data_IF_497685203840
#
_entry.id   IF_497685203840
#
_cell.length_a   1.000
_cell.length_b   1.000
_cell.length_c   1.000
_cell.angle_alpha   90.00
_cell.angle_beta   90.00
_cell.angle_gamma   90.00
#
_symmetry.space_group_name_H-M   'P 1'
#
loop_
_entity.id
_entity.type
_entity.pdbx_description
1 polymer ?
#
# COMPACT_ATOMS: atom_id res chain seq x y z
N UNK A 1 -69.37 9.45 41.64
CA UNK A 1 -68.19 8.42 41.02
C UNK A 1 -68.43 8.35 39.64
N UNK A 2 -69.42 9.34 38.80
CA UNK A 2 -69.18 9.20 37.19
C UNK A 2 -68.46 10.62 36.77
N UNK A 3 -67.95 11.46 37.33
CA UNK A 3 -67.51 12.50 36.85
C UNK A 3 -66.18 12.30 36.46
N UNK A 4 -65.11 11.71 37.32
CA UNK A 4 -63.58 11.15 37.23
C UNK A 4 -63.01 10.08 36.08
N UNK A 5 -63.91 9.55 35.80
CA UNK A 5 -63.74 8.40 34.84
C UNK A 5 -63.57 8.95 32.80
N UNK A 6 -64.31 10.21 32.72
CA UNK A 6 -64.33 11.07 31.56
C UNK A 6 -63.15 11.95 30.79
N UNK A 7 -62.47 12.07 32.38
CA UNK A 7 -61.21 13.23 31.97
C UNK A 7 -59.48 12.01 32.10
N UNK A 8 -59.53 10.79 32.54
CA UNK A 8 -58.38 10.11 32.11
C UNK A 8 -58.63 9.24 30.80
N UNK A 9 -59.58 9.32 30.22
CA UNK A 9 -59.64 8.27 28.64
C UNK A 9 -59.22 9.79 27.93
N UNK A 10 -59.72 11.05 28.26
CA UNK A 10 -59.10 11.83 26.86
C UNK A 10 -57.82 12.51 26.95
N UNK A 11 -56.72 12.05 28.54
CA UNK A 11 -55.98 12.46 27.96
C UNK A 11 -54.60 11.05 28.23
N UNK A 12 -55.17 9.87 28.10
CA UNK A 12 -54.45 9.02 27.25
C UNK A 12 -54.68 8.76 25.79
N UNK A 13 -55.72 9.25 25.10
CA UNK A 13 -55.68 9.40 23.75
C UNK A 13 -55.05 10.40 23.29
N UNK A 14 -54.44 11.70 23.83
CA UNK A 14 -53.90 12.93 23.72
C UNK A 14 -52.50 12.40 23.62
N UNK A 15 -51.73 11.69 24.39
CA UNK A 15 -50.39 11.49 24.29
C UNK A 15 -50.43 9.86 23.61
N UNK A 16 -51.18 9.49 22.77
CA UNK A 16 -51.10 8.54 21.36
C UNK A 16 -51.10 8.77 20.34
N UNK A 17 -51.01 9.93 19.45
CA UNK A 17 -51.14 10.81 18.51
C UNK A 17 -49.73 11.53 18.25
N UNK A 18 -48.72 11.63 19.24
CA UNK A 18 -47.43 12.44 18.81
C UNK A 18 -46.31 10.74 18.68
N UNK A 19 -46.46 9.98 18.79
CA UNK A 19 -45.58 9.04 18.61
C UNK A 19 -45.32 8.44 17.06
N UNK A 20 -46.23 9.13 16.06
CA UNK A 20 -45.78 8.80 14.56
C UNK A 20 -45.35 9.45 13.86
N UNK A 21 -44.21 8.97 13.55
CA UNK A 21 -43.69 10.28 12.44
C UNK A 21 -42.25 10.70 12.85
N UNK A 22 -41.06 10.12 13.39
CA UNK A 22 -39.57 10.25 12.87
C UNK A 22 -39.04 8.70 12.23
N UNK A 23 -40.04 8.35 11.48
CA UNK A 23 -39.32 7.10 10.28
C UNK A 23 -38.38 8.28 9.88
N UNK A 24 -36.59 8.05 10.64
CA UNK A 24 -35.81 8.05 9.82
C UNK A 24 -36.03 6.80 8.72
N UNK A 25 -35.79 7.06 7.49
CA UNK A 25 -35.42 6.48 6.06
C UNK A 25 -34.02 6.25 5.98
N UNK A 26 -33.78 4.95 7.30
CA UNK A 26 -32.25 4.05 6.52
C UNK A 26 -32.80 3.67 5.66
N UNK A 27 -32.26 4.55 4.25
CA UNK A 27 -32.38 4.06 2.88
C UNK A 27 -31.64 2.98 3.40
N UNK A 28 -31.76 1.26 3.12
CA UNK A 28 -31.59 0.12 2.92
C UNK A 28 -30.98 0.13 1.83
N UNK A 29 -29.53 0.36 1.59
CA UNK A 29 -28.92 0.33 0.25
C UNK A 29 -28.71 -1.25 -0.12
N UNK A 30 -29.45 -2.33 -0.39
CA UNK A 30 -29.68 -3.91 -0.74
C UNK A 30 -28.55 -3.38 -1.47
N UNK A 31 -27.68 -4.60 -1.93
CA UNK A 31 -26.99 -4.57 -2.72
C UNK A 31 -27.41 -4.41 -4.27
N UNK A 32 -27.01 -3.31 -5.15
CA UNK A 32 -28.02 -3.15 -6.50
C UNK A 32 -27.41 -3.88 -7.81
N UNK A 33 -28.45 -4.96 -7.55
CA UNK A 33 -27.70 -5.62 -8.56
C UNK A 33 -27.73 -5.15 -10.21
N UNK A 34 -27.93 -3.91 -10.76
CA UNK A 34 -27.46 -3.40 -11.74
C UNK A 34 -26.25 -3.07 -11.53
N UNK A 35 -25.69 -2.75 -10.75
CA UNK A 35 -24.00 -2.09 -10.96
C UNK A 35 -23.09 -3.78 -10.84
N UNK A 36 -23.58 -4.63 -10.04
CA UNK A 36 -22.71 -5.87 -10.17
C UNK A 36 -23.24 -6.32 -11.51
N UNK A 37 -24.20 -6.09 -12.36
CA UNK A 37 -24.42 -6.47 -13.74
C UNK A 37 -23.44 -5.73 -14.61
N UNK A 38 -24.00 -4.11 -14.29
CA UNK A 38 -22.80 -3.24 -15.15
C UNK A 38 -21.33 -3.74 -15.14
N UNK A 39 -20.76 -4.19 -14.07
CA UNK A 39 -19.41 -4.53 -13.77
C UNK A 39 -19.37 -5.64 -14.51
N UNK A 40 -20.16 -6.70 -14.19
CA UNK A 40 -19.73 -7.80 -15.26
C UNK A 40 -19.37 -7.72 -16.52
N UNK A 41 -20.63 -6.99 -17.12
CA UNK A 41 -20.60 -6.19 -18.48
C UNK A 41 -19.27 -5.39 -18.93
N UNK A 42 -18.88 -4.60 -18.28
CA UNK A 42 -17.60 -4.42 -18.67
C UNK A 42 -16.43 -4.89 -18.73
N UNK A 43 -16.18 -6.19 -17.38
CA UNK A 43 -15.41 -6.70 -17.37
C UNK A 43 -15.19 -7.31 -18.93
N UNK A 44 -16.59 -8.07 -19.30
CA UNK A 44 -16.41 -9.01 -20.28
C UNK A 44 -16.06 -8.03 -21.55
N UNK A 45 -16.35 -7.02 -21.55
CA UNK A 45 -16.65 -5.93 -23.15
C UNK A 45 -15.02 -5.97 -23.11
N UNK A 46 -14.48 -5.45 -21.84
CA UNK A 46 -13.16 -4.35 -21.80
C UNK A 46 -12.13 -4.33 -20.82
N UNK A 47 -12.70 -5.12 -19.55
CA UNK A 47 -11.67 -4.99 -18.68
C UNK A 47 -10.63 -6.09 -18.46
N UNK A 48 -11.07 -7.33 -19.00
CA UNK A 48 -10.51 -8.41 -18.96
C UNK A 48 -9.27 -8.38 -20.24
N UNK A 49 -9.37 -8.05 -21.55
CA UNK A 49 -8.36 -7.58 -22.43
C UNK A 49 -7.69 -6.33 -21.83
N UNK A 50 -8.13 -5.06 -21.21
CA UNK A 50 -7.19 -4.35 -20.48
C UNK A 50 -6.30 -5.00 -19.51
N UNK A 51 -6.33 -5.61 -18.81
CA UNK A 51 -5.88 -6.65 -17.52
C UNK A 51 -4.58 -7.08 -18.09
N UNK A 52 -5.18 -7.79 -19.60
CA UNK A 52 -3.91 -8.45 -19.76
C UNK A 52 -3.08 -7.53 -20.77
N UNK A 53 -3.66 -6.74 -20.98
CA UNK A 53 -2.53 -5.63 -21.75
C UNK A 53 -1.93 -5.48 -20.80
N UNK A 54 -1.83 -4.86 -19.72
CA UNK A 54 -1.33 -3.90 -18.57
C UNK A 54 0.01 -5.24 -17.97
N UNK A 55 -0.76 -6.48 -18.12
CA UNK A 55 0.18 -7.71 -17.37
C UNK A 55 1.00 -7.82 -18.28
N UNK A 56 1.10 -7.85 -20.21
CA UNK A 56 2.27 -7.71 -20.77
C UNK A 56 2.78 -6.86 -21.20
N UNK A 57 2.69 -5.61 -20.57
CA UNK A 57 3.18 -4.40 -20.90
C UNK A 57 3.88 -3.49 -19.28
N UNK A 58 4.33 -4.55 -18.50
CA UNK A 58 4.96 -3.77 -17.24
C UNK A 58 5.98 -3.37 -17.47
N UNK A 59 6.22 -1.77 -17.10
CA UNK A 59 7.38 -1.02 -16.55
C UNK A 59 7.65 -0.96 -15.24
N UNK A 60 9.19 -0.49 -15.19
CA UNK A 60 10.21 -0.47 -14.05
C UNK A 60 9.48 0.50 -13.31
N UNK A 61 9.45 0.77 -11.73
CA UNK A 61 9.52 2.19 -10.74
C UNK A 61 10.40 3.43 -11.78
N UNK A 62 9.46 4.37 -11.79
CA UNK A 62 9.84 5.52 -12.32
C UNK A 62 10.41 5.28 -14.05
N UNK A 63 9.75 4.33 -14.42
CA UNK A 63 10.06 4.25 -16.09
C UNK A 63 8.56 3.47 -16.65
N UNK A 64 7.77 3.68 -16.17
CA UNK A 64 6.22 3.48 -16.14
C UNK A 64 5.21 4.46 -17.58
N UNK A 65 6.21 4.50 -18.29
CA UNK A 65 5.74 5.27 -19.90
C UNK A 65 4.68 4.99 -20.41
N UNK A 66 4.32 4.03 -20.53
CA UNK A 66 3.82 2.75 -21.38
C UNK A 66 2.17 2.32 -20.41
N UNK A 67 2.46 2.34 -19.27
CA UNK A 67 1.46 2.18 -18.16
C UNK A 67 1.07 3.50 -18.26
N UNK A 68 1.79 4.53 -18.16
CA UNK A 68 0.92 5.72 -17.75
C UNK A 68 0.56 6.33 -18.96
N UNK A 69 0.38 6.01 -19.77
CA UNK A 69 -0.09 6.68 -21.41
C UNK A 69 -1.45 6.13 -21.75
N UNK A 70 -1.65 4.53 -21.47
CA UNK A 70 -2.08 3.87 -21.82
C UNK A 70 -3.45 3.95 -20.55
N UNK A 71 -3.38 3.93 -19.56
CA UNK A 71 -4.01 4.71 -18.15
C UNK A 71 -4.59 6.01 -18.60
N UNK A 72 -3.88 6.67 -18.82
CA UNK A 72 -4.44 8.21 -19.92
C UNK A 72 -5.61 8.19 -20.34
N UNK A 73 -5.21 7.30 -21.62
CA UNK A 73 -6.11 7.31 -22.77
C UNK A 73 -7.46 6.65 -22.19
N UNK A 74 -7.20 4.79 -21.31
CA UNK A 74 -8.30 5.11 -20.66
C UNK A 74 -9.10 6.21 -19.94
N UNK A 75 -8.76 6.64 -19.17
CA UNK A 75 -9.06 7.89 -18.24
C UNK A 75 -9.93 9.03 -19.15
N UNK A 76 -8.92 9.15 -20.37
CA UNK A 76 -9.54 10.62 -21.23
C UNK A 76 -10.95 9.73 -22.15
N UNK A 77 -11.01 8.50 -22.42
CA UNK A 77 -11.82 8.12 -23.39
C UNK A 77 -13.23 8.40 -22.18
N UNK A 78 -13.33 7.77 -21.08
CA UNK A 78 -14.24 8.10 -19.93
C UNK A 78 -14.60 9.45 -19.70
N UNK A 79 -14.01 10.86 -20.10
CA UNK A 79 -14.44 12.07 -20.36
C UNK A 79 -13.57 12.44 -18.95
N UNK A 80 -12.79 11.63 -18.62
CA UNK A 80 -11.73 12.44 -17.38
C UNK A 80 -10.45 13.44 -17.55
N UNK A 81 -10.56 14.56 -17.00
CA UNK A 81 -9.45 15.66 -17.34
C UNK A 81 -8.14 14.91 -16.93
N UNK A 82 -6.90 14.74 -17.18
CA UNK A 82 -6.28 13.72 -16.68
C UNK A 82 -4.98 15.02 -17.06
N UNK A 83 -3.71 15.22 -16.23
CA UNK A 83 -2.83 15.68 -16.04
C UNK A 83 -1.58 14.17 -15.85
N UNK A 84 -0.78 14.31 -16.97
CA UNK A 84 0.38 13.15 -16.71
C UNK A 84 1.62 14.16 -16.37
N UNK A 85 2.57 13.65 -16.15
CA UNK A 85 4.12 13.68 -15.65
C UNK A 85 3.77 14.22 -14.09
N UNK A 86 2.62 13.74 -13.27
CA UNK A 86 3.36 14.22 -11.67
C UNK A 86 4.18 13.26 -11.11
N UNK A 87 4.82 13.60 -10.21
CA UNK A 87 5.88 12.73 -9.64
C UNK A 87 6.88 11.95 -10.81
N UNK A 88 6.94 12.44 -11.37
CA UNK A 88 7.89 11.76 -13.17
C UNK A 88 6.75 11.52 -13.79
N UNK A 89 6.30 9.83 -13.61
CA UNK A 89 5.45 8.96 -14.70
C UNK A 89 3.86 9.01 -14.39
N UNK A 90 3.95 9.50 -12.67
CA UNK A 90 2.24 9.43 -12.46
C UNK A 90 1.63 10.16 -13.10
N UNK A 91 0.34 10.05 -12.47
CA UNK A 91 -0.66 10.54 -13.13
C UNK A 91 -1.95 11.04 -12.51
N UNK A 92 -2.68 12.36 -12.76
CA UNK A 92 -3.72 12.59 -12.05
C UNK A 92 -4.84 12.79 -12.95
N UNK A 93 -5.86 12.16 -12.37
CA UNK A 93 -7.42 12.58 -13.07
C UNK A 93 -8.22 13.15 -12.46
N UNK A 94 -9.26 14.45 -13.51
CA UNK A 94 -9.98 14.95 -11.88
C UNK A 94 -11.68 14.45 -12.58
N UNK A 95 -12.40 14.32 -11.93
CA UNK A 95 -13.76 14.60 -12.41
C UNK A 95 -14.76 14.71 -11.11
N UNK A 96 -15.24 16.09 -11.66
CA UNK A 96 -16.07 16.96 -10.77
C UNK A 96 -17.37 16.76 -11.31
N UNK A 97 -18.17 16.37 -10.19
CA UNK A 97 -20.20 15.96 -10.07
C UNK A 97 -20.59 16.88 -9.33
N UNK A 98 -20.57 18.56 -9.16
CA UNK A 98 -21.41 19.20 -8.19
C UNK A 98 -20.45 19.86 -6.80
N UNK A 99 -20.96 19.67 -5.94
CA UNK A 99 -20.10 20.41 -4.45
C UNK A 99 -20.38 19.05 -3.93
N UNK A 100 -19.32 19.03 -3.22
CA UNK A 100 -18.65 17.54 -1.87
C UNK A 100 -17.77 18.01 -1.79
N UNK A 101 -17.85 16.82 -1.17
CA UNK A 101 -15.94 16.15 -0.76
C UNK A 101 -15.17 15.96 -1.99
N UNK A 102 -13.57 15.64 -1.98
CA UNK A 102 -12.98 15.28 -2.39
C UNK A 102 -12.23 14.39 -1.88
N UNK A 103 -12.99 13.27 -2.74
CA UNK A 103 -11.88 11.81 -2.80
C UNK A 103 -11.24 11.49 -3.62
N UNK A 104 -9.79 10.35 -3.29
CA UNK A 104 -8.90 9.92 -3.98
C UNK A 104 -8.96 8.73 -3.74
N UNK A 105 -8.57 8.65 -4.93
CA UNK A 105 -8.74 6.83 -5.80
C UNK A 105 -7.40 6.76 -6.20
N UNK A 106 -6.58 5.72 -5.78
CA UNK A 106 -5.33 5.44 -5.71
C UNK A 106 -4.95 3.91 -6.79
N UNK A 107 -4.23 4.06 -7.69
CA UNK A 107 -3.25 2.91 -8.01
C UNK A 107 -2.07 2.94 -8.63
N UNK A 108 -1.11 2.07 -7.94
CA UNK A 108 0.29 1.98 -8.37
C UNK A 108 -0.07 1.39 -9.87
N UNK A 109 1.14 1.65 -10.69
CA UNK A 109 1.56 1.37 -11.65
C UNK A 109 2.85 0.87 -11.92
N UNK A 110 3.95 0.53 -11.37
CA UNK A 110 4.98 -0.37 -11.39
C UNK A 110 5.37 -1.74 -11.63
N UNK A 111 5.98 -2.23 -12.12
CA UNK A 111 6.25 -3.75 -12.25
C UNK A 111 7.85 -3.97 -11.33
N UNK A 112 8.14 -5.04 -11.83
CA UNK A 112 9.44 -5.63 -10.72
C UNK A 112 10.28 -6.33 -11.43
N UNK A 113 11.66 -6.08 -11.20
CA UNK A 113 12.86 -6.54 -12.28
C UNK A 113 12.72 -8.31 -12.05
N UNK A 114 11.79 -8.91 -12.32
CA UNK A 114 11.44 -10.28 -12.54
C UNK A 114 11.43 -10.84 -13.22
N UNK A 115 11.72 -12.15 -13.67
CA UNK A 115 11.47 -12.91 -15.33
C UNK A 115 10.45 -14.14 -14.91
N UNK A 116 9.27 -13.70 -15.58
CA UNK A 116 8.12 -14.24 -15.76
C UNK A 116 8.24 -15.77 -15.85
N UNK A 117 7.97 -16.74 -15.01
CA UNK A 117 7.56 -17.90 -14.71
C UNK A 117 6.39 -18.76 -14.84
N UNK A 118 5.10 -17.79 -14.54
CA UNK A 118 3.91 -18.32 -14.06
C UNK A 118 3.05 -19.49 -14.95
N UNK A 119 3.70 -19.65 -16.11
CA UNK A 119 3.02 -20.49 -16.41
C UNK A 119 1.66 -20.09 -17.10
N UNK A 120 1.18 -18.74 -17.04
CA UNK A 120 0.31 -18.01 -18.00
C UNK A 120 0.41 -17.86 -19.52
N UNK A 121 -0.71 -17.87 -20.25
CA UNK A 121 -0.52 -18.30 -21.75
C UNK A 121 -0.28 -16.50 -22.15
N UNK A 122 -0.91 -15.39 -21.24
CA UNK A 122 -0.12 -13.99 -21.61
C UNK A 122 0.93 -13.33 -20.73
N UNK A 123 1.85 -14.21 -19.87
CA UNK A 123 3.36 -13.92 -19.59
C UNK A 123 4.06 -12.79 -20.29
N UNK A 124 4.29 -11.48 -19.38
CA UNK A 124 5.30 -11.03 -19.60
C UNK A 124 6.53 -11.49 -20.81
N UNK A 125 6.84 -10.81 -21.47
CA UNK A 125 8.41 -10.91 -21.92
C UNK A 125 9.29 -9.78 -22.16
N UNK A 126 8.58 -8.97 -21.48
CA UNK A 126 9.35 -7.63 -21.31
C UNK A 126 10.53 -7.68 -20.82
N UNK A 127 11.10 -7.00 -21.36
CA UNK A 127 12.80 -6.16 -21.23
C UNK A 127 13.08 -5.17 -21.08
N UNK A 128 13.43 -4.08 -19.82
CA UNK A 128 13.56 -3.08 -19.99
C UNK A 128 14.92 -2.21 -19.06
N UNK A 129 15.82 -1.25 -19.94
CA UNK A 129 17.12 -0.90 -19.23
C UNK A 129 16.70 0.10 -17.76
N UNK A 130 16.85 -0.92 -16.59
CA UNK A 130 16.82 0.79 -15.37
C UNK A 130 17.50 1.56 -15.32
N UNK A 131 17.33 2.33 -13.96
CA UNK A 131 17.72 4.14 -14.15
C UNK A 131 19.46 3.66 -13.65
N UNK A 132 19.68 2.66 -13.60
CA UNK A 132 21.56 2.14 -12.99
C UNK A 132 22.13 1.32 -14.87
N UNK A 133 21.09 1.64 -15.80
CA UNK A 133 21.74 0.87 -16.76
C UNK A 133 21.57 -0.36 -17.19
N UNK A 134 21.31 -0.94 -16.62
CA UNK A 134 21.38 -2.54 -16.52
C UNK A 134 19.81 -3.45 -17.36
N UNK A 135 20.01 -4.06 -18.07
CA UNK A 135 19.00 -4.58 -18.95
C UNK A 135 18.37 -5.87 -18.12
N UNK A 136 16.82 -5.30 -17.79
CA UNK A 136 16.40 -6.72 -16.64
C UNK A 136 14.62 -7.03 -17.41
N UNK A 137 14.31 -8.18 -17.21
CA UNK A 137 12.99 -8.73 -17.11
C UNK A 137 12.38 -7.71 -16.84
N UNK A 138 11.19 -7.44 -16.93
CA UNK A 138 10.10 -7.45 -15.99
C UNK A 138 9.13 -7.71 -16.40
N UNK A 139 8.20 -8.06 -14.68
CA UNK A 139 6.82 -8.45 -14.43
C UNK A 139 5.89 -7.88 -13.52
N UNK A 140 4.51 -7.79 -13.71
CA UNK A 140 3.92 -7.93 -12.39
C UNK A 140 3.66 -8.43 -11.21
N UNK A 141 5.00 -8.76 -10.94
CA UNK A 141 4.87 -9.64 -9.43
C UNK A 141 4.48 -9.31 -8.25
N UNK A 142 3.56 -8.02 -8.26
CA UNK A 142 2.93 -7.78 -6.90
C UNK A 142 1.09 -7.49 -7.55
N UNK A 143 1.29 -7.19 -8.69
CA UNK A 143 -0.58 -7.28 -9.18
C UNK A 143 -0.77 -5.79 -9.35
N UNK A 144 0.01 -4.39 -9.72
CA UNK A 144 -0.08 -3.50 -9.58
C UNK A 144 -1.09 -3.10 -11.20
N UNK A 145 -1.07 -4.31 -12.37
CA UNK A 145 -1.98 -4.36 -13.32
C UNK A 145 -2.94 -4.66 -12.94
N UNK A 146 -3.90 -5.60 -11.81
CA UNK A 146 -5.01 -6.01 -11.41
C UNK A 146 -5.65 -3.93 -10.61
N UNK A 147 -4.92 -3.64 -10.24
CA UNK A 147 -4.87 -2.34 -9.49
C UNK A 147 -5.17 -1.11 -10.52
N UNK A 148 -4.36 -1.07 -11.38
CA UNK A 148 -4.34 -0.19 -12.56
C UNK A 148 -6.08 -0.34 -13.43
N UNK A 149 -6.65 -1.75 -13.68
CA UNK A 149 -7.70 -1.58 -13.93
C UNK A 149 -8.52 -1.99 -13.69
N UNK A 150 -8.40 -2.13 -11.99
CA UNK A 150 -9.67 -1.83 -10.82
C UNK A 150 -9.84 -0.28 -10.85
N UNK A 151 -9.07 0.82 -11.11
CA UNK A 151 -9.38 1.71 -11.11
C UNK A 151 -9.73 2.54 -12.14
N UNK A 152 -9.36 1.95 -13.97
CA UNK A 152 -10.47 2.04 -14.93
C UNK A 152 -11.94 1.69 -14.93
N UNK A 153 -12.20 0.36 -14.09
CA UNK A 153 -13.39 0.26 -13.67
C UNK A 153 -14.12 1.02 -13.09
N UNK A 154 -13.39 1.22 -11.78
CA UNK A 154 -14.59 2.37 -10.94
C UNK A 154 -14.87 3.55 -11.44
N UNK A 155 -14.19 4.32 -12.21
CA UNK A 155 -14.31 5.36 -12.94
C UNK A 155 -15.33 5.14 -13.92
N UNK A 156 -15.61 4.44 -14.70
CA UNK A 156 -16.33 3.93 -15.68
C UNK A 156 -17.71 3.68 -14.86
N UNK A 157 -17.79 3.11 -13.82
CA UNK A 157 -18.96 3.22 -12.87
C UNK A 157 -19.44 4.15 -12.00
N UNK A 158 -18.44 4.90 -12.09
CA UNK A 158 -18.65 6.79 -10.94
C UNK A 158 -19.51 7.30 -12.38
N UNK A 159 -18.55 7.24 -13.42
CA UNK A 159 -19.05 8.18 -14.71
C UNK A 159 -20.62 8.13 -14.95
N UNK A 160 -21.08 5.83 -15.11
CA UNK A 160 -22.05 5.80 -15.35
C UNK A 160 -23.28 6.78 -14.55
N UNK A 161 -22.73 6.82 -13.00
CA UNK A 161 -24.16 6.44 -12.41
C UNK A 161 -23.12 8.31 -11.48
N UNK A 162 -23.06 9.28 -12.28
CA UNK A 162 -22.94 10.16 -11.48
C UNK A 162 -24.54 11.15 -10.73
N UNK A 163 -25.67 10.27 -10.78
CA UNK A 163 -26.68 10.84 -10.19
C UNK A 163 -26.72 10.21 -8.87
N UNK A 164 -25.88 9.64 -8.22
CA UNK A 164 -25.89 8.84 -7.41
C UNK A 164 -24.76 9.19 -6.11
N UNK A 165 -23.84 10.37 -6.57
CA UNK A 165 -22.86 10.52 -5.85
C UNK A 165 -23.23 12.27 -6.10
N UNK A 166 -22.35 12.44 -5.44
CA UNK A 166 -21.69 14.91 -5.60
C UNK A 166 -20.46 15.07 -5.22
N UNK A 167 -19.87 15.67 -5.87
CA UNK A 167 -18.10 15.86 -4.97
C UNK A 167 -17.35 16.37 -5.97
N UNK A 168 -15.57 15.89 -5.86
CA UNK A 168 -14.71 15.44 -6.59
C UNK A 168 -14.05 14.34 -6.55
N UNK A 169 -13.79 13.41 -7.56
CA UNK A 169 -12.36 12.62 -7.31
C UNK A 169 -11.30 12.91 -8.40
N UNK A 170 -10.53 12.64 -7.26
CA UNK A 170 -9.14 12.45 -7.94
C UNK A 170 -8.50 11.10 -7.90
N UNK A 171 -8.26 10.64 -9.48
CA UNK A 171 -7.56 9.62 -9.65
C UNK A 171 -6.30 9.52 -9.45
N UNK A 172 -5.89 8.75 -8.88
CA UNK A 172 -4.01 8.85 -8.97
C UNK A 172 -3.49 7.25 -9.55
N UNK A 173 -2.86 7.75 -10.84
CA UNK A 173 -1.79 6.60 -10.91
C UNK A 173 -0.71 6.73 -10.74
N UNK A 174 -0.40 5.91 -9.58
CA UNK A 174 1.02 6.42 -8.89
C UNK A 174 2.30 5.40 -8.99
N UNK A 175 3.41 6.01 -9.94
CA UNK A 175 4.58 5.31 -10.22
C UNK A 175 5.10 5.04 -8.81
N UNK A 176 5.94 4.06 -9.16
CA UNK A 176 7.52 3.29 -8.25
C UNK A 176 6.93 3.28 -6.83
N UNK A 177 6.07 2.29 -6.62
CA UNK A 177 5.77 1.74 -5.11
C UNK A 177 6.61 1.02 -4.70
N UNK A 178 7.16 -0.08 -5.63
CA UNK A 178 8.08 -0.84 -5.71
C UNK A 178 9.51 -0.79 -5.28
N UNK A 179 10.23 0.75 -5.18
CA UNK A 179 10.76 1.47 -4.21
C UNK A 179 10.89 2.32 -3.42
N UNK A 180 9.44 2.30 -2.96
CA UNK A 180 8.62 2.97 -1.98
C UNK A 180 9.12 4.51 -2.32
N UNK A 181 8.64 5.09 -3.12
CA UNK A 181 8.66 6.73 -3.35
C UNK A 181 8.62 7.30 -4.28
N UNK A 182 6.89 6.65 -4.88
CA UNK A 182 6.61 7.24 -5.86
C UNK A 182 5.15 8.01 -5.10
N UNK A 183 4.36 7.74 -4.14
CA UNK A 183 3.35 8.49 -3.11
C UNK A 183 4.53 10.06 -2.78
N UNK A 184 5.39 9.61 -2.44
CA UNK A 184 6.48 10.81 -1.51
C UNK A 184 6.49 11.80 -3.44
N UNK A 185 7.16 11.39 -4.44
CA UNK A 185 7.80 12.08 -5.42
C UNK A 185 6.40 12.60 -6.31
N UNK A 186 5.00 12.16 -6.03
CA UNK A 186 3.93 13.03 -6.66
C UNK A 186 3.66 13.97 -5.21
N UNK A 187 3.79 13.93 -4.21
CA UNK A 187 3.56 15.00 -3.13
C UNK A 187 4.57 16.18 -3.35
N UNK A 188 5.63 15.74 -3.21
CA UNK A 188 6.70 16.92 -3.92
C UNK A 188 6.69 17.46 -4.90
N UNK A 189 5.91 16.69 -5.75
CA UNK A 189 5.44 17.48 -7.30
C UNK A 189 4.58 18.47 -7.15
N UNK A 190 4.27 18.45 -5.58
CA UNK A 190 2.80 19.32 -5.61
C UNK A 190 1.66 18.63 -6.26
N UNK A 191 1.48 17.32 -5.12
CA UNK A 191 0.37 17.18 -5.74
C UNK A 191 -1.26 17.56 -5.17
N UNK A 192 -1.28 18.14 -4.07
CA UNK A 192 -1.95 18.43 -3.06
C UNK A 192 -2.28 19.78 -3.15
N UNK A 193 -1.32 20.80 -3.52
CA UNK A 193 -1.00 22.03 -4.24
C UNK A 193 -2.18 22.71 -5.33
N UNK A 194 -1.58 21.16 -5.86
CA UNK A 194 -2.04 21.79 -7.68
C UNK A 194 -3.79 21.09 -7.62
N UNK A 195 -3.94 20.08 -7.43
CA UNK A 195 -5.31 19.18 -7.36
C UNK A 195 -6.22 19.21 -6.05
N UNK A 196 -5.76 19.49 -4.74
CA UNK A 196 -6.33 19.75 -3.32
C UNK A 196 -5.87 18.82 -2.90
N UNK A 197 -6.24 18.87 -1.58
CA UNK A 197 -6.42 17.78 -0.27
C UNK A 197 -7.27 17.29 -0.31
N UNK A 198 -7.43 15.88 -0.49
CA UNK A 198 -8.58 14.99 0.06
C UNK A 198 -8.95 14.82 1.27
N UNK A 199 -10.28 14.76 0.83
CA UNK A 199 -11.29 14.22 2.51
C UNK A 199 -11.03 13.12 2.53
N UNK A 200 -10.54 12.26 2.19
CA UNK A 200 -10.69 11.08 2.13
C UNK A 200 -9.42 10.34 0.69
N UNK A 201 -8.71 9.72 1.43
CA UNK A 201 -7.80 9.06 0.22
C UNK A 201 -8.31 6.95 0.23
N UNK A 202 -8.45 6.49 -0.81
CA UNK A 202 -8.74 5.12 -1.08
C UNK A 202 -7.83 3.80 -1.90
N UNK A 203 -7.45 3.22 -1.49
CA UNK A 203 -6.45 2.67 -2.02
C UNK A 203 -6.82 1.17 -2.02
N UNK A 204 -6.45 -0.53 -2.87
CA UNK A 204 -6.87 -1.28 -3.03
C UNK A 204 -5.36 -2.13 -3.31
N UNK A 205 -4.72 -3.57 -2.15
CA UNK A 205 -3.94 -4.29 -3.02
C UNK A 205 -4.87 -5.91 -3.32
N UNK A 206 -4.03 -6.45 -4.12
CA UNK A 206 -4.40 -7.65 -4.62
C UNK A 206 -3.85 -8.64 -3.16
N UNK A 207 -4.22 -9.79 -3.17
CA UNK A 207 -3.58 -10.85 -1.80
C UNK A 207 -3.72 -12.21 -2.66
N UNK A 208 -2.46 -12.94 -3.15
CA UNK A 208 -1.98 -13.75 -2.73
C UNK A 208 -2.36 -14.59 -1.75
N UNK A 209 -2.78 -16.02 -1.97
CA UNK A 209 -3.24 -16.88 -0.88
C UNK A 209 -4.68 -16.75 -0.14
N UNK A 210 -5.23 -15.40 -0.86
CA UNK A 210 -6.63 -15.11 -0.50
C UNK A 210 -7.71 -15.55 -1.56
N UNK A 211 -9.00 -16.21 -1.49
CA UNK A 211 -9.76 -16.90 -2.38
C UNK A 211 -10.08 -15.29 -3.46
N UNK A 212 -10.13 -15.41 -4.82
CA UNK A 212 -10.91 -14.55 -5.79
C UNK A 212 -11.85 -14.06 -5.61
N UNK A 213 -12.41 -12.74 -5.43
CA UNK A 213 -13.59 -11.99 -5.66
C UNK A 213 -13.93 -11.85 -3.76
N UNK A 214 -13.03 -12.07 -2.50
CA UNK A 214 -13.19 -11.76 -1.70
C UNK A 214 -12.63 -10.40 -1.07
N UNK A 215 -12.74 -9.77 -0.25
CA UNK A 215 -12.61 -8.27 0.19
C UNK A 215 -12.31 -8.55 1.45
N UNK A 216 -11.08 -8.00 2.42
CA UNK A 216 -10.54 -7.90 3.35
C UNK A 216 -9.94 -6.75 3.54
N UNK A 217 -10.33 -5.95 4.58
CA UNK A 217 -10.07 -5.31 5.75
C UNK A 217 -9.76 -4.94 6.87
N UNK A 218 -8.60 -4.52 7.34
CA UNK A 218 -8.54 -4.58 9.26
C UNK A 218 -8.42 -2.58 9.03
N UNK A 219 -9.01 -2.30 10.60
CA UNK A 219 -8.89 -0.62 11.21
C UNK A 219 -7.28 -0.60 11.79
N UNK A 220 -6.74 0.01 11.85
CA UNK A 220 -5.23 0.71 12.25
C UNK A 220 -4.62 0.11 10.84
N UNK A 221 -3.35 -1.05 11.44
CA UNK A 221 -2.02 -0.67 10.93
C UNK A 221 -2.42 -1.87 9.42
N UNK A 222 -2.10 -1.51 8.42
CA UNK A 222 -2.40 -2.18 7.33
C UNK A 222 -0.73 -3.15 6.46
N UNK A 223 -0.04 -2.20 6.88
CA UNK A 223 1.60 -1.99 6.48
C UNK A 223 2.52 -1.80 7.77
N UNK A 224 3.75 -2.11 7.50
CA UNK A 224 4.79 -1.26 8.59
C UNK A 224 5.29 -0.40 7.62
N UNK A 225 6.04 0.42 8.95
CA UNK A 225 7.02 1.49 7.86
C UNK A 225 8.16 0.66 7.29
N UNK A 226 9.04 1.32 6.34
CA UNK A 226 10.47 0.99 6.01
C UNK A 226 10.95 1.30 5.87
N UNK A 227 12.47 1.37 6.12
CA UNK A 227 13.66 2.22 6.03
C UNK A 227 14.37 1.39 5.72
N UNK A 228 15.49 1.56 4.42
CA UNK A 228 16.69 1.44 3.86
C UNK A 228 17.59 2.06 4.48
N UNK A 229 18.43 1.43 5.69
CA UNK A 229 19.84 2.22 6.23
C UNK A 229 21.18 1.42 6.03
N UNK A 230 22.22 2.52 5.14
CA UNK A 230 23.37 2.17 4.93
C UNK A 230 24.19 2.60 6.11
N UNK A 231 25.12 1.84 6.78
CA UNK A 231 26.22 2.40 7.38
C UNK A 231 27.76 1.79 7.05
N UNK A 232 28.23 2.91 6.61
CA UNK A 232 29.45 2.82 6.42
C UNK A 232 30.29 3.01 7.55
N UNK A 233 30.99 1.83 7.77
CA UNK A 233 32.01 1.38 9.06
C UNK A 233 33.36 1.39 8.67
N UNK A 234 33.93 2.85 9.04
CA UNK A 234 35.52 3.35 8.37
C UNK A 234 36.38 2.53 9.56
N UNK A 235 37.29 2.66 9.21
CA UNK A 235 38.87 1.76 10.01
C UNK A 235 40.22 2.47 9.55
N UNK A 236 41.29 1.90 10.49
CA UNK A 236 42.39 2.02 10.19
C UNK A 236 42.95 0.66 9.27
N UNK A 237 43.23 1.22 8.03
CA UNK A 237 43.56 -0.53 7.29
C UNK A 237 45.46 -0.24 7.15
N UNK A 238 45.56 -1.91 7.14
CA UNK A 238 46.97 -1.98 6.79
C UNK A 238 47.25 -3.71 7.03
N UNK A 239 48.58 -3.50 7.06
CA UNK A 239 49.10 -5.52 7.43
C UNK A 239 48.80 -6.32 8.31
N UNK A 240 47.57 -7.45 7.65
CA UNK A 240 47.20 -8.53 8.66
C UNK A 240 48.23 -9.05 9.66
N UNK A 241 49.40 -8.79 9.70
CA UNK A 241 50.71 -9.42 10.61
C UNK A 241 50.67 -8.50 11.57
N UNK A 242 50.31 -7.07 11.48
CA UNK A 242 50.52 -5.78 12.57
C UNK A 242 49.33 -5.25 12.97
N UNK A 243 48.22 -5.85 13.07
CA UNK A 243 46.97 -5.39 13.91
C UNK A 243 47.13 -4.15 15.21
N UNK A 244 47.77 -4.19 15.43
CA UNK A 244 48.06 -3.26 16.79
C UNK A 244 48.62 -1.71 15.99
N UNK A 245 48.43 -1.72 14.81
CA UNK A 245 48.85 -0.71 13.94
C UNK A 245 47.77 0.04 13.23
N UNK A 246 46.08 -0.66 13.67
CA UNK A 246 44.90 -0.49 12.57
C UNK A 246 43.96 -0.88 13.52
N UNK A 247 42.99 -0.18 12.75
CA UNK A 247 41.37 -0.61 13.37
C UNK A 247 40.85 -1.19 12.59
N UNK A 248 40.26 -2.70 12.52
CA UNK A 248 39.68 -3.65 11.93
C UNK A 248 38.54 -3.37 11.74
N UNK A 249 38.19 -2.89 10.23
CA UNK A 249 36.43 -2.31 9.99
C UNK A 249 35.57 -3.45 10.06
N UNK A 250 36.34 -4.70 9.44
CA UNK A 250 35.22 -5.91 9.23
C UNK A 250 35.16 -6.43 10.98
N UNK A 251 36.35 -6.57 11.75
CA UNK A 251 36.01 -6.43 13.25
C UNK A 251 35.14 -5.48 13.89
N UNK A 252 35.12 -4.22 13.92
CA UNK A 252 34.13 -3.82 14.15
C UNK A 252 32.59 -3.82 13.77
N UNK A 253 32.72 -3.59 12.03
CA UNK A 253 31.13 -4.37 11.81
C UNK A 253 30.74 -5.27 12.15
N UNK A 254 31.58 -6.53 12.34
CA UNK A 254 31.27 -7.72 12.88
C UNK A 254 30.24 -7.72 14.33
N UNK A 255 30.77 -6.85 14.89
CA UNK A 255 30.66 -6.28 16.51
C UNK A 255 29.28 -5.85 16.27
N UNK A 256 28.97 -4.80 15.58
CA UNK A 256 27.67 -3.71 15.09
C UNK A 256 26.38 -4.64 14.71
N UNK A 257 26.87 -5.48 14.16
CA UNK A 257 25.75 -6.90 13.27
C UNK A 257 25.46 -7.59 14.26
N UNK A 258 26.16 -7.90 15.90
CA UNK A 258 25.48 -8.58 17.00
C UNK A 258 25.16 -7.43 17.71
N UNK A 259 25.48 -6.14 17.91
CA UNK A 259 24.58 -5.09 18.80
C UNK A 259 23.51 -4.49 18.27
N UNK A 260 23.46 -4.81 16.97
CA UNK A 260 22.15 -4.37 16.66
C UNK A 260 20.54 -5.13 16.66
N UNK A 261 21.09 -6.75 16.96
CA UNK A 261 20.06 -7.06 17.31
C UNK A 261 19.33 -7.20 18.18
N UNK A 262 20.81 -6.46 19.54
CA UNK A 262 20.15 -6.35 21.09
C UNK A 262 19.48 -5.30 21.26
N UNK A 263 19.17 -4.28 19.85
CA UNK A 263 18.34 -3.19 20.21
C UNK A 263 16.80 -3.85 20.11
N UNK A 264 16.79 -4.88 19.31
CA UNK A 264 14.80 -4.89 18.94
C UNK A 264 14.96 -6.39 20.36
N UNK A 265 15.80 -7.15 20.82
CA UNK A 265 15.64 -7.75 21.68
C UNK A 265 15.82 -7.39 23.27
N UNK A 266 16.59 -6.04 23.40
CA UNK A 266 16.47 -5.68 24.57
C UNK A 266 15.74 -4.35 25.09
N UNK A 267 15.42 -3.14 23.63
CA UNK A 267 15.11 -1.79 23.99
C UNK A 267 14.08 -1.90 23.51
N UNK A 268 13.40 -2.90 22.92
CA UNK A 268 12.15 -2.63 22.33
C UNK A 268 10.81 -3.53 22.85
N UNK A 269 9.92 -3.02 23.44
CA UNK A 269 8.90 -3.16 23.84
C UNK A 269 8.45 -4.54 23.13
N UNK A 270 8.52 -6.07 23.80
CA UNK A 270 8.13 -7.51 23.03
C UNK A 270 7.04 -7.36 22.52
N UNK A 271 5.73 -6.56 22.87
CA UNK A 271 4.77 -6.01 22.34
C UNK A 271 4.48 -5.43 20.87
N UNK A 272 5.85 -4.90 21.00
CA UNK A 272 5.79 -4.00 19.29
C UNK A 272 6.60 -4.31 18.30
N UNK A 273 6.12 -4.72 17.40
CA UNK A 273 6.37 -5.48 16.27
C UNK A 273 7.87 -4.35 15.63
N UNK A 274 8.44 -5.02 15.71
CA UNK A 274 10.26 -4.43 14.81
C UNK A 274 11.13 -5.30 14.38
N UNK A 275 11.55 -5.22 13.41
CA UNK A 275 12.54 -5.90 12.81
C UNK A 275 14.02 -4.89 12.48
N UNK A 276 15.02 -5.10 12.39
CA UNK A 276 16.41 -5.07 11.73
C UNK A 276 17.00 -6.23 10.90
N UNK A 277 17.24 -6.18 10.15
CA UNK A 277 17.43 -6.82 8.93
C UNK A 277 18.84 -6.36 8.36
N UNK A 278 20.23 -7.14 8.34
CA UNK A 278 21.22 -6.91 7.70
C UNK A 278 21.35 -7.39 6.45
N UNK A 279 20.96 -6.98 5.31
CA UNK A 279 20.74 -7.83 4.42
C UNK A 279 21.99 -7.77 3.45
N UNK A 280 22.84 -6.89 3.58
CA UNK A 280 24.50 -6.87 2.62
C UNK A 280 25.57 -6.37 3.66
N UNK A 281 26.75 -7.28 3.74
CA UNK A 281 27.88 -7.06 3.91
C UNK A 281 29.42 -7.19 3.21
N UNK A 282 29.57 -6.09 2.81
CA UNK A 282 30.75 -5.87 2.04
C UNK A 282 31.87 -5.36 2.62
N UNK A 283 32.83 -5.91 2.36
CA UNK A 283 34.08 -5.50 3.40
C UNK A 283 35.20 -6.21 3.05
N UNK A 284 36.98 -5.79 2.86
CA UNK A 284 38.16 -6.62 2.43
C UNK A 284 38.36 -6.97 1.27
N UNK A 285 39.85 -7.33 1.13
CA UNK A 285 39.99 -7.75 -0.75
C UNK A 285 40.88 -8.91 -0.57
N UNK A 286 41.76 -9.51 0.72
CA UNK A 286 42.21 -10.02 0.32
C UNK A 286 42.47 -10.52 1.79
N UNK A 287 43.13 -11.72 2.21
CA UNK A 287 43.33 -12.55 3.63
C UNK A 287 44.44 -12.31 4.71
N UNK A 288 45.27 -11.25 3.72
CA UNK A 288 45.77 -10.54 4.85
C UNK A 288 46.64 -8.89 4.53
N UNK A 289 45.38 -8.58 4.14
CA UNK A 289 45.43 -7.26 4.27
C UNK A 289 44.15 -6.86 5.24
N UNK A 290 44.12 -5.52 5.94
CA UNK A 290 43.15 -5.35 6.96
C UNK A 290 42.70 -3.78 6.29
N UNK A 291 41.40 -3.55 5.51
CA UNK A 291 41.02 -2.55 4.83
C UNK A 291 40.52 -1.46 5.64
N UNK A 292 40.47 -0.56 5.01
CA UNK A 292 40.00 0.49 5.99
C UNK A 292 38.62 1.07 5.55
N UNK A 293 37.78 0.30 5.12
CA UNK A 293 36.05 0.23 5.54
C UNK A 293 35.05 -1.17 5.45
N UNK A 294 34.12 -1.35 5.58
CA UNK A 294 33.12 -1.85 5.48
C UNK A 294 31.96 -1.34 5.27
N UNK A 295 31.15 -1.78 4.08
CA UNK A 295 29.36 -1.29 4.03
C UNK A 295 27.97 -2.19 4.43
N UNK A 296 27.01 -1.59 5.13
CA UNK A 296 26.28 -2.73 5.97
C UNK A 296 25.26 -2.22 5.05
N UNK A 297 24.11 -2.77 4.56
CA UNK A 297 22.81 -1.89 4.15
C UNK A 297 21.87 -3.60 4.45
N UNK A 298 20.89 -2.54 5.86
CA UNK A 298 20.01 -2.84 6.49
C UNK A 298 18.25 -2.74 6.00
N UNK A 299 17.39 -3.26 6.58
CA UNK A 299 16.16 -3.39 6.43
C UNK A 299 15.46 -2.86 7.56
N UNK A 300 14.64 -2.09 7.97
CA UNK A 300 14.18 -1.85 9.18
C UNK A 300 12.90 -1.53 8.90
N UNK A 301 11.76 -2.20 9.79
CA UNK A 301 10.62 -2.13 9.71
C UNK A 301 9.82 -2.13 10.67
N UNK A 302 8.73 -0.92 11.22
CA UNK A 302 7.83 -0.97 12.56
C UNK A 302 6.70 -0.78 12.14
N UNK A 303 5.91 -0.88 13.62
CA UNK A 303 4.59 -0.59 13.46
C UNK A 303 4.00 0.35 13.57
N UNK A 304 4.63 1.07 14.75
CA UNK A 304 4.68 2.56 14.86
C UNK A 304 5.89 3.76 14.80
N UNK A 305 5.47 4.69 14.63
CA UNK A 305 6.54 5.90 14.21
C UNK A 305 7.17 6.23 15.85
N UNK A 306 6.47 5.86 16.95
CA UNK A 306 7.93 6.52 17.75
C UNK A 306 8.28 5.34 17.91
N UNK A 307 8.38 3.72 17.60
CA UNK A 307 9.25 2.64 17.91
C UNK A 307 10.62 2.86 16.40
N UNK A 308 9.67 3.15 15.27
CA UNK A 308 10.43 3.64 14.57
C UNK A 308 11.47 4.71 14.62
N UNK A 309 11.31 5.65 15.08
CA UNK A 309 12.59 6.98 15.60
C UNK A 309 13.19 6.33 16.74
N UNK A 310 12.27 5.59 17.44
CA UNK A 310 13.39 5.08 18.82
C UNK A 310 14.82 3.71 18.20
N UNK A 311 14.11 2.93 17.18
CA UNK A 311 14.63 1.99 16.60
C UNK A 311 16.26 2.72 15.42
N UNK A 312 15.70 3.76 14.71
CA UNK A 312 16.75 4.77 13.52
C UNK A 312 18.01 5.39 14.56
N UNK A 313 17.29 5.87 16.30
CA UNK A 313 18.17 6.29 16.72
C UNK A 313 19.05 5.30 17.31
N UNK A 314 18.81 4.42 17.83
CA UNK A 314 19.45 3.52 18.72
C UNK A 314 20.25 2.89 17.77
N UNK A 315 20.17 2.64 16.42
CA UNK A 315 21.25 2.30 15.16
C UNK A 315 22.27 3.02 14.83
N UNK A 316 21.70 4.75 15.13
CA UNK A 316 23.26 5.43 15.25
C UNK A 316 23.85 5.51 16.20
N UNK A 317 23.12 5.68 17.83
CA UNK A 317 23.87 5.26 18.88
C UNK A 317 24.64 4.20 18.83
N UNK A 318 24.28 2.75 18.44
CA UNK A 318 24.86 1.51 18.54
C UNK A 318 26.12 1.92 18.15
N UNK A 319 26.63 2.32 16.45
CA UNK A 319 27.27 2.22 15.64
C UNK A 319 28.36 3.21 15.93
N UNK A 320 27.69 4.41 16.45
CA UNK A 320 28.63 5.24 17.10
C UNK A 320 29.56 4.99 18.66
N UNK A 321 29.19 4.11 19.30
CA UNK A 321 29.54 3.38 20.78
C UNK A 321 30.66 2.23 20.14
N UNK A 322 29.69 1.15 19.01
CA UNK A 322 30.61 -0.24 18.86
C UNK A 322 32.09 0.91 18.03
N UNK A 323 31.79 1.95 17.25
CA UNK A 323 33.46 2.71 16.64
C UNK A 323 34.12 3.19 18.04
N UNK A 324 33.65 4.21 18.79
CA UNK A 324 34.25 4.60 19.88
C UNK A 324 35.48 3.18 20.58
N UNK A 325 34.16 2.21 21.23
CA UNK A 325 35.08 1.61 21.95
C UNK A 325 36.56 0.03 21.54
N UNK A 326 36.39 0.07 19.67
CA UNK A 326 37.37 0.24 19.00
C UNK A 326 38.38 1.03 19.17
N UNK A 327 38.19 2.04 19.23
CA UNK A 327 39.54 3.13 19.24
C UNK A 327 39.26 3.73 17.84
N UNK A 328 38.33 3.73 17.51
CA UNK A 328 38.38 4.98 15.85
C UNK A 328 38.34 6.32 16.56
N UNK A 329 39.05 7.10 16.19
CA UNK A 329 39.57 8.63 16.25
C UNK A 329 37.41 9.44 15.81
N UNK A 330 37.59 10.36 16.35
CA UNK A 330 35.52 10.89 16.13
C UNK A 330 35.54 11.49 14.35
N UNK A 331 36.61 11.55 13.77
CA UNK A 331 35.97 11.84 12.28
C UNK A 331 36.67 10.48 11.33
N UNK A 332 36.87 9.32 12.03
CA UNK A 332 36.60 8.12 11.65
C UNK A 332 35.45 7.38 12.00
N UNK A 333 34.52 7.84 12.86
CA UNK A 333 33.48 7.10 13.51
C UNK A 333 32.32 6.82 12.37
N UNK A 334 31.43 5.39 12.12
CA UNK A 334 30.71 4.71 11.51
C UNK A 334 29.85 5.98 10.90
N UNK A 335 29.67 5.83 9.83
CA UNK A 335 28.05 6.99 9.16
C UNK A 335 27.11 5.94 8.79
N UNK A 336 26.00 6.64 9.52
CA UNK A 336 24.74 5.93 9.64
C UNK A 336 23.80 6.76 8.36
N UNK A 337 22.90 6.33 7.29
CA UNK A 337 22.47 7.54 6.50
C UNK A 337 20.91 6.45 6.56
N UNK A 338 20.11 7.09 6.53
CA UNK A 338 19.13 6.50 6.23
C UNK A 338 18.69 6.73 4.76
N UNK A 339 18.32 5.61 3.73
CA UNK A 339 18.09 5.86 2.43
C UNK A 339 16.85 6.25 1.91
N UNK A 340 16.80 6.79 0.53
CA UNK A 340 15.58 7.08 0.14
C UNK A 340 13.96 6.13 0.36
N UNK A 341 14.57 4.97 -0.07
CA UNK A 341 13.74 3.58 0.00
C UNK A 341 13.16 4.17 1.76
N UNK A 342 12.11 4.65 2.04
CA UNK A 342 11.74 4.85 3.91
C UNK A 342 10.14 5.45 3.32
N UNK A 343 8.95 4.75 4.25
CA UNK A 343 7.96 5.03 4.22
C UNK A 343 7.42 4.51 5.47
N UNK A 344 6.63 5.98 5.81
CA UNK A 344 5.57 5.82 7.62
C UNK A 344 4.66 4.14 7.92
N UNK A 345 4.66 4.31 8.65
CA UNK A 345 3.13 2.87 8.61
C UNK A 345 2.05 3.64 7.91
N UNK A 346 1.28 2.51 6.63
CA UNK A 346 0.03 2.34 6.32
C UNK A 346 -1.10 1.87 7.49
N UNK A 347 -1.23 3.15 7.60
CA UNK A 347 -2.89 3.26 9.19
C UNK A 347 -3.65 3.46 8.12
N UNK A 348 -5.21 2.57 8.40
CA UNK A 348 -6.10 3.22 8.13
C UNK A 348 -6.96 3.37 9.30
N UNK A 349 -7.97 5.10 8.66
CA UNK A 349 -8.41 5.68 9.57
C UNK A 349 -9.97 4.85 10.38
N UNK A 350 -9.65 4.91 12.06
CA UNK A 350 -10.64 3.90 12.59
C UNK A 350 -11.92 4.33 12.28
N UNK A 351 -12.43 5.68 12.20
CA UNK A 351 -13.83 6.04 11.72
C UNK A 351 -13.86 5.64 10.80
N UNK A 352 -13.28 5.78 9.71
CA UNK A 352 -13.59 5.98 7.89
C UNK A 352 -13.59 4.41 7.94
N UNK A 353 -12.84 3.41 8.31
CA UNK A 353 -13.73 1.88 8.41
C UNK A 353 -14.68 1.39 8.86
N UNK A 354 -15.03 1.77 10.04
CA UNK A 354 -16.25 1.80 10.73
C UNK A 354 -17.66 1.96 10.20
N UNK A 355 -17.48 2.90 9.77
CA UNK A 355 -18.30 4.30 8.75
C UNK A 355 -18.54 3.12 7.71
N UNK A 356 -17.83 2.56 6.63
CA UNK A 356 -17.77 1.99 5.61
C UNK A 356 -18.53 0.60 6.16
N UNK A 357 -17.77 -0.52 6.91
CA UNK A 357 -18.11 -1.79 7.11
C UNK A 357 -19.12 -1.81 6.89
N UNK A 358 -20.39 -1.09 7.61
CA UNK A 358 -21.82 -2.05 7.31
C UNK A 358 -22.78 -1.49 5.90
N UNK A 359 -21.73 -0.65 5.38
CA UNK A 359 -22.66 -0.37 3.40
C UNK A 359 -21.84 -1.62 3.08
N UNK A 360 -20.56 -1.71 3.01
CA UNK A 360 -19.76 -3.11 2.17
C UNK A 360 -20.86 -4.26 3.16
N UNK A 361 -20.69 -4.65 4.23
CA UNK A 361 -21.32 -6.34 4.87
C UNK A 361 -23.09 -6.43 3.74
N UNK A 362 -23.61 -5.00 4.08
CA UNK A 362 -24.78 -5.06 3.87
C UNK A 362 -24.83 -5.11 1.87
N UNK A 363 -23.93 -4.99 0.95
CA UNK A 363 -23.86 -4.34 -0.23
C UNK A 363 -22.97 -5.16 -1.03
N UNK A 364 -21.60 -5.97 -0.13
CA UNK A 364 -21.22 -7.25 -0.80
C UNK A 364 -21.57 -8.26 -0.06
N UNK A 365 -22.32 -8.47 0.70
CA UNK A 365 -22.97 -9.68 1.17
C UNK A 365 -22.16 -10.84 2.15
N UNK A 366 -21.10 -10.11 2.69
CA UNK A 366 -20.21 -10.59 3.94
C UNK A 366 -19.57 -9.18 4.36
N UNK A 367 -18.72 -9.67 5.64
CA UNK A 367 -17.82 -9.31 6.88
C UNK A 367 -16.65 -8.96 5.82
N UNK A 368 -16.00 -7.81 5.73
CA UNK A 368 -14.88 -7.75 5.25
C UNK A 368 -13.84 -7.41 6.28
N UNK A 369 -14.16 -7.39 7.05
CA UNK A 369 -13.00 -7.27 8.71
C UNK A 369 -12.63 -8.30 8.35
N UNK A 370 -11.19 -7.88 8.64
CA UNK A 370 -10.02 -9.07 8.49
C UNK A 370 -9.99 -9.12 10.52
N UNK A 371 -9.57 -10.31 10.64
CA UNK A 371 -9.94 -10.93 12.10
C UNK A 371 -8.25 -11.60 12.20
N UNK A 372 -8.28 -11.75 11.10
CA UNK A 372 -6.71 -12.74 11.75
C UNK A 372 -5.11 -11.90 11.54
N UNK A 373 -4.48 -12.19 12.46
CA UNK A 373 -2.89 -11.82 12.54
C UNK A 373 -2.21 -11.44 11.30
N UNK A 374 -1.16 -10.29 11.45
CA UNK A 374 -0.40 -10.19 10.40
C UNK A 374 0.17 -11.07 10.74
N UNK A 375 0.64 -11.42 9.26
CA UNK A 375 1.77 -12.80 8.87
C UNK A 375 3.45 -12.06 8.71
N UNK A 376 3.46 -10.97 8.12
CA UNK A 376 4.66 -10.32 7.98
C UNK A 376 4.44 -8.56 8.26
N UNK A 377 6.04 -7.82 8.20
CA UNK A 377 5.97 -6.40 8.09
C UNK A 377 6.14 -6.13 6.67
N UNK A 378 5.46 -6.23 5.89
CA UNK A 378 5.24 -5.52 4.30
C UNK A 378 5.44 -3.82 4.14
N UNK A 379 5.59 -3.14 3.59
CA UNK A 379 5.58 -1.46 3.35
C UNK A 379 4.58 -1.82 2.11
N UNK A 380 4.14 -0.34 2.02
CA UNK A 380 3.28 0.02 1.19
C UNK A 380 3.62 1.87 1.31
N UNK A 381 3.65 2.71 0.23
CA UNK A 381 3.73 4.08 0.32
C UNK A 381 2.73 4.71 -0.10
N UNK A 382 1.74 4.40 -0.22
CA UNK A 382 0.06 5.07 -0.14
C UNK A 382 -0.15 5.39 1.54
N UNK A 383 1.03 5.22 2.36
CA UNK A 383 1.05 5.83 3.60
C UNK A 383 1.07 7.68 3.46
N UNK A 384 2.27 8.03 2.60
CA UNK A 384 2.34 9.35 2.60
C UNK A 384 1.24 9.97 2.27
N UNK A 385 0.37 9.83 1.25
CA UNK A 385 -0.89 10.55 1.01
C UNK A 385 -1.50 10.51 1.93
N UNK A 386 -1.69 10.23 3.75
CA UNK A 386 -2.49 10.00 4.46
C UNK A 386 -1.66 10.52 5.55
N UNK A 387 -0.52 10.90 5.36
CA UNK A 387 0.48 11.22 6.90
C UNK A 387 1.64 12.16 6.73
N UNK A 388 0.57 13.39 5.86
CA UNK A 388 0.97 14.47 5.66
C UNK A 388 0.71 15.82 6.63
N UNK A 389 0.98 16.94 6.88
CA UNK A 389 0.07 17.55 7.86
C UNK A 389 -1.31 18.20 7.97
N UNK A 390 -1.70 17.16 6.65
CA UNK A 390 -3.20 17.49 7.16
C UNK A 390 -3.90 16.03 7.18
N UNK A 391 -3.28 15.23 7.53
CA UNK A 391 -3.73 14.30 8.21
C UNK A 391 -5.17 13.53 7.52
N UNK A 392 -4.73 13.19 6.28
CA UNK A 392 -5.72 12.51 5.01
C UNK A 392 -6.38 11.83 5.55
N UNK A 393 -7.65 11.21 6.12
CA UNK A 393 -8.29 9.52 6.53
C UNK A 393 -8.25 8.56 5.41
N UNK A 394 -7.28 7.69 5.83
CA UNK A 394 -6.58 6.68 4.73
C UNK A 394 -7.58 5.27 5.00
N UNK A 395 -8.37 4.72 3.68
CA UNK A 395 -9.05 3.46 3.54
C UNK A 395 -8.04 2.55 2.72
N UNK A 396 -7.44 1.68 3.09
CA UNK A 396 -7.01 0.93 2.46
C UNK A 396 -7.11 -0.87 2.39
N UNK A 397 -7.44 -1.58 1.33
CA UNK A 397 -8.01 -2.51 1.83
C UNK A 397 -7.45 -3.91 0.46
N UNK A 398 -7.61 -4.89 1.24
CA UNK A 398 -7.37 -6.29 0.55
C UNK A 398 -8.15 -6.92 -0.90
N UNK A 399 -8.11 -7.74 -1.87
CA UNK A 399 -8.86 -7.67 -2.88
C UNK A 399 -8.20 -9.46 -3.25
N UNK A 400 -8.80 -10.68 -2.59
CA UNK A 400 -8.64 -11.77 -2.76
C UNK A 400 -7.66 -12.06 -3.96
N UNK A 401 -6.85 -12.94 -4.74
CA UNK A 401 -6.89 -12.87 -6.39
C UNK A 401 -6.08 -14.47 -6.59
N UNK A 402 -6.43 -15.05 -5.74
CA UNK A 402 -5.97 -16.50 -6.10
C UNK A 402 -7.60 -17.08 -6.41
N UNK A 403 -7.07 -18.13 -7.75
CA UNK A 403 -8.30 -18.83 -8.27
C UNK A 403 -8.68 -20.18 -7.41
N UNK A 404 -10.09 -20.04 -7.75
CA UNK A 404 -11.12 -21.42 -6.69
C UNK A 404 -9.99 -22.62 -6.33
N UNK A 405 -9.76 -23.01 -8.02
CA UNK A 405 -9.13 -24.25 -7.77
C UNK A 405 -7.62 -24.37 -7.52
N UNK A 406 -7.00 -23.24 -7.43
CA UNK A 406 -6.05 -23.00 -6.93
C UNK A 406 -5.75 -22.49 -5.20
N UNK A 407 -6.79 -22.76 -4.64
CA UNK A 407 -7.11 -22.70 -3.54
C UNK A 407 -7.57 -23.62 -2.51
N UNK A 408 -8.43 -24.55 -3.51
CA UNK A 408 -8.70 -26.09 -3.46
C UNK A 408 -6.98 -26.74 -3.19
N UNK A 409 -6.16 -26.69 -3.81
CA UNK A 409 -4.73 -27.59 -4.05
C UNK A 409 -3.96 -26.89 -2.46
N UNK A 410 -4.08 -25.88 -2.32
CA UNK A 410 -3.76 -25.25 -1.39
C UNK A 410 -4.30 -25.95 -0.16
N UNK A 411 -5.36 -25.56 0.11
CA UNK A 411 -6.14 -26.00 1.56
C UNK A 411 -5.89 -27.55 1.88
N UNK A 412 -5.46 -28.04 0.20
CA UNK A 412 -5.13 -29.84 0.11
C UNK A 412 -4.02 -29.75 0.68
N UNK A 413 -3.25 -28.89 0.55
CA UNK A 413 -1.56 -29.15 1.09
C UNK A 413 -0.77 -29.83 -0.18
N UNK A 414 -1.28 -29.53 -1.39
CA UNK A 414 -0.64 -29.84 -2.34
C UNK A 414 0.33 -28.60 -2.96
N UNK A 415 -0.12 -27.67 -2.59
CA UNK A 415 0.95 -26.49 -3.21
C UNK A 415 0.81 -25.21 -2.09
N UNK A 416 1.71 -24.47 -2.10
CA UNK A 416 1.54 -23.15 -1.58
C UNK A 416 1.07 -22.60 -2.91
N UNK A 417 0.70 -20.93 -1.96
CA UNK A 417 0.22 -20.04 -2.76
C UNK A 417 1.29 -19.18 -3.39
N UNK A 418 1.23 -18.84 -4.91
CA UNK A 418 2.77 -18.18 -5.65
C UNK A 418 2.83 -17.08 -4.90
N UNK A 419 3.73 -16.61 -3.77
CA UNK A 419 3.73 -15.32 -3.22
C UNK A 419 4.22 -14.51 -4.22
N UNK A 420 3.94 -13.21 -3.39
CA UNK A 420 4.09 -12.01 -4.55
C UNK A 420 5.68 -11.87 -4.30
N UNK A 421 6.40 -10.66 -5.75
CA UNK A 421 7.77 -11.08 -5.76
C UNK A 421 8.49 -12.20 -6.22
N UNK A 422 7.56 -13.20 -6.71
CA UNK A 422 7.82 -14.53 -6.98
C UNK A 422 7.80 -14.61 -8.84
N UNK A 423 8.49 -15.04 -9.50
CA UNK A 423 8.41 -15.79 -10.57
C UNK A 423 7.41 -16.09 -11.48
N UNK A 424 6.75 -17.00 -10.37
CA UNK A 424 5.65 -17.76 -9.80
C UNK A 424 4.59 -17.08 -9.65
N UNK A 425 4.20 -16.40 -9.78
CA UNK A 425 2.73 -15.11 -9.21
C UNK A 425 2.10 -14.86 -10.42
N UNK A 426 0.99 -14.72 -9.80
CA UNK A 426 -0.29 -14.79 -10.84
C UNK A 426 -1.72 -14.93 -9.85
N UNK A 427 -2.27 -13.61 -10.51
CA UNK A 427 -4.04 -13.49 -9.91
C UNK A 427 -4.78 -14.16 -11.03
N UNK A 428 -6.12 -14.40 -10.19
CA UNK A 428 -7.59 -14.60 -11.20
C UNK A 428 -7.80 -13.12 -11.56
N UNK A 429 -8.03 -13.07 -12.88
CA UNK A 429 -8.47 -11.41 -13.33
C UNK A 429 -9.42 -10.91 -13.45
N UNK A 430 -10.09 -11.86 -12.90
CA UNK A 430 -12.00 -11.89 -12.19
C UNK A 430 -11.70 -11.02 -10.83
N UNK A 431 -10.79 -10.91 -10.32
CA UNK A 431 -10.57 -10.31 -9.13
C UNK A 431 -10.87 -8.83 -9.34
N UNK A 432 -10.47 -8.17 -10.22
CA UNK A 432 -11.01 -6.84 -10.81
C UNK A 432 -12.33 -6.98 -10.64
N UNK A 433 -13.12 -7.34 -10.88
CA UNK A 433 -14.99 -6.90 -10.34
C UNK A 433 -14.68 -7.41 -8.90
N UNK A 434 -14.52 -7.78 -8.16
CA UNK A 434 -14.28 -7.64 -6.44
C UNK A 434 -13.49 -5.65 -6.23
N UNK A 435 -12.62 -5.56 -7.12
CA UNK A 435 -11.97 -4.69 -6.72
C UNK A 435 -12.42 -3.38 -6.90
N UNK A 436 -13.39 -3.13 -8.09
CA UNK A 436 -14.11 -1.92 -9.16
C UNK A 436 -15.68 -2.18 -7.67
N UNK A 437 -15.80 -3.38 -7.61
CA UNK A 437 -17.19 -3.55 -6.80
C UNK A 437 -17.13 -2.26 -5.34
N UNK A 438 -15.99 -3.22 -4.66
CA UNK A 438 -15.38 -2.55 -3.51
C UNK A 438 -14.96 -0.88 -3.15
N UNK A 439 -14.46 -0.64 -4.58
CA UNK A 439 -13.76 0.72 -4.77
C UNK A 439 -14.99 1.97 -5.17
N UNK A 440 -16.07 1.26 -5.80
CA UNK A 440 -16.99 2.37 -6.58
C UNK A 440 -18.03 1.87 -5.23
N UNK A 441 -18.44 0.74 -4.42
CA UNK A 441 -19.13 1.28 -3.08
C UNK A 441 -18.36 2.09 -2.19
N UNK A 442 -17.38 2.01 -1.81
CA UNK A 442 -16.40 3.24 -0.81
C UNK A 442 -16.55 4.40 -1.42
N UNK A 443 -16.52 4.91 -2.72
CA UNK A 443 -16.20 6.54 -2.93
C UNK A 443 -17.58 7.03 -3.01
N UNK A 444 -18.85 5.95 -3.54
CA UNK A 444 -20.16 6.28 -3.48
C UNK A 444 -20.66 7.02 -1.53
N UNK A 445 -20.23 5.97 -0.88
CA UNK A 445 -20.46 5.82 0.40
C UNK A 445 -19.48 7.39 1.06
N UNK A 446 -18.69 7.22 0.69
CA UNK A 446 -17.75 8.93 1.56
C UNK A 446 -18.22 10.37 0.51
N UNK A 447 -19.26 10.33 -0.69
CA UNK A 447 -19.48 11.19 -1.14
C UNK A 447 -20.69 11.59 -0.39
N UNK A 448 -21.43 10.77 0.09
CA UNK A 448 -23.00 10.60 0.78
C UNK A 448 -22.67 10.63 2.03
N UNK A 449 -21.43 10.70 2.31
CA UNK A 449 -21.56 10.76 4.49
C UNK A 449 -20.04 11.61 4.49
N UNK A 450 -19.85 12.68 4.21
CA UNK A 450 -19.08 13.36 4.01
C UNK A 450 -18.27 13.40 5.90
#
# INVERSE_FOLDING_TARGET
MKRFYKKRLAIQMRNLITLLFCFFSVSIFAADPAIKMAIEQHYDDHLEDLFVWFHQNPELSFLENKTAARLAEELRALGVDVTEGVGATGLVGIIKNGEGPLVMIRADMDGLPILEDSGLTYMSRVRQVNLDGDEMPVMHACGHDMHVTSLVGTTKMLMDNRDKWSGTVMLVGQPAEEIINGAKAMLDDGLYERFGVPDYALGLHVSSGTPSGTISIRDGIMYSSVDSVDIQVRGIGGHGAYPQQTVDPIYVASQLVIALQGIISRQINPFSPAVITVGSFQGGNKHNIISDEVNLQLTVRTDSEDVREQVLGSIRDTAFNIGRLNGLPNDLLPIVRVGFESTPTTVNDYAAVHKLLPTWTEQLGYSPLETSERTGMGGEDFAFFTRTEHQVPGVFFSVGGTPEDIMIRIEAGEMAAPPHHSPFFFIDPKSVKAGVEAMYTAAVYFFNNP
#
